data_IF_137070982342
#
_entry.id   IF_137070982342
#
_cell.length_a   1.000
_cell.length_b   1.000
_cell.length_c   1.000
_cell.angle_alpha   90.00
_cell.angle_beta   90.00
_cell.angle_gamma   90.00
#
_symmetry.space_group_name_H-M   'P 1'
#
loop_
_entity.id
_entity.type
_entity.pdbx_description
1 polymer ?
#
# COMPACT_ATOMS: atom_id res chain seq x y z
N UNK A 1 14.95 -0.38 9.15
CA UNK A 1 13.77 0.60 8.63
C UNK A 1 12.89 0.22 8.69
N UNK A 2 11.46 1.05 9.12
CA UNK A 2 10.68 0.35 9.57
C UNK A 2 9.50 -0.30 8.51
N UNK A 3 8.60 -1.74 8.44
CA UNK A 3 7.53 -1.61 7.55
C UNK A 3 6.91 -1.02 6.87
N UNK A 4 6.65 0.47 7.72
CA UNK A 4 6.45 1.83 7.16
C UNK A 4 6.48 2.68 5.97
N UNK A 5 7.71 2.03 5.63
CA UNK A 5 8.52 3.07 4.46
C UNK A 5 8.19 1.81 3.15
N UNK A 6 7.44 1.06 3.11
CA UNK A 6 7.60 -0.18 2.06
C UNK A 6 6.78 0.08 0.96
N UNK A 7 5.72 1.07 0.96
CA UNK A 7 5.35 2.06 -0.03
C UNK A 7 6.18 3.06 -0.75
N UNK A 8 7.04 3.20 0.12
CA UNK A 8 7.86 4.39 -0.77
C UNK A 8 9.19 3.51 -1.78
N UNK A 9 9.76 2.29 -1.37
CA UNK A 9 10.33 1.63 -1.60
C UNK A 9 9.48 0.99 -3.34
N UNK A 10 8.38 0.79 -3.13
CA UNK A 10 8.02 0.29 -4.29
C UNK A 10 7.32 1.30 -5.06
N UNK A 11 7.38 2.41 -4.91
CA UNK A 11 6.91 3.65 -5.46
C UNK A 11 8.23 4.49 -6.50
N UNK A 12 9.56 4.02 -5.49
CA UNK A 12 11.02 4.60 -6.19
C UNK A 12 11.72 3.31 -7.30
N UNK A 13 11.03 2.38 -7.62
CA UNK A 13 11.17 0.80 -8.33
C UNK A 13 10.60 1.00 -9.07
N UNK A 14 9.64 1.41 -9.23
CA UNK A 14 8.72 2.20 -10.62
C UNK A 14 9.04 3.61 -10.91
N UNK A 15 9.73 4.77 -10.17
CA UNK A 15 9.96 5.77 -10.84
C UNK A 15 11.26 5.96 -11.27
N UNK A 16 12.30 4.72 -10.68
CA UNK A 16 13.58 4.17 -11.24
C UNK A 16 13.47 3.19 -12.60
N UNK A 17 12.52 2.75 -12.54
CA UNK A 17 11.99 1.81 -14.33
C UNK A 17 11.68 2.84 -15.49
N UNK A 18 11.11 3.80 -14.84
CA UNK A 18 11.12 5.15 -15.30
C UNK A 18 12.15 5.91 -15.62
N UNK A 19 13.41 5.82 -15.70
CA UNK A 19 14.61 6.40 -15.69
C UNK A 19 14.74 6.85 -14.88
N UNK A 20 13.76 7.91 -14.07
CA UNK A 20 13.60 9.16 -13.17
C UNK A 20 14.25 9.46 -12.39
N UNK A 21 15.04 10.39 -11.77
CA UNK A 21 15.53 10.27 -10.40
C UNK A 21 14.90 11.34 -9.38
N UNK A 22 13.62 11.87 -10.13
CA UNK A 22 13.14 12.83 -8.97
C UNK A 22 11.67 12.61 -9.38
N UNK A 23 10.65 12.80 -8.03
CA UNK A 23 9.55 12.60 -7.75
C UNK A 23 8.82 13.78 -8.37
N UNK A 24 7.46 13.91 -8.91
CA UNK A 24 6.39 14.71 -9.31
C UNK A 24 5.86 15.18 -7.62
N UNK A 25 5.19 16.35 -8.17
CA UNK A 25 4.85 16.51 -6.96
C UNK A 25 3.66 15.74 -6.22
N UNK A 26 2.63 15.03 -6.76
CA UNK A 26 1.85 14.57 -5.83
C UNK A 26 2.75 13.17 -5.39
N UNK A 27 4.00 12.40 -6.08
CA UNK A 27 4.61 11.38 -5.40
C UNK A 27 5.16 11.96 -4.37
N UNK A 28 5.92 13.30 -4.24
CA UNK A 28 6.51 14.23 -2.96
C UNK A 28 5.39 13.83 -2.05
N UNK A 29 4.13 14.34 -1.64
CA UNK A 29 3.37 14.35 -1.23
C UNK A 29 3.33 12.91 -0.97
N UNK A 30 3.32 12.00 -1.00
CA UNK A 30 3.10 11.01 -0.74
C UNK A 30 4.45 10.04 0.15
N UNK A 31 6.13 10.74 -0.26
CA UNK A 31 6.96 10.30 0.09
C UNK A 31 6.96 11.38 1.63
N UNK A 32 6.70 12.27 1.96
CA UNK A 32 5.89 13.20 3.21
C UNK A 32 5.54 12.91 4.04
N UNK A 33 4.79 12.30 3.63
CA UNK A 33 3.51 11.91 4.48
C UNK A 33 4.12 10.31 4.98
N UNK A 34 4.31 9.69 4.40
CA UNK A 34 5.43 8.47 4.89
C UNK A 34 6.41 8.55 5.72
N UNK A 35 7.43 9.27 5.41
CA UNK A 35 8.42 10.47 6.50
C UNK A 35 8.06 10.87 7.29
N UNK A 36 6.70 11.90 7.20
CA UNK A 36 6.25 12.42 8.51
C UNK A 36 5.99 11.37 9.74
N UNK A 37 5.18 10.34 8.93
CA UNK A 37 4.60 9.47 9.52
C UNK A 37 5.59 8.37 10.21
N UNK A 38 6.23 8.18 9.83
CA UNK A 38 7.42 7.45 10.70
C UNK A 38 8.58 8.40 11.70
N UNK A 39 8.68 9.67 11.05
CA UNK A 39 8.94 10.63 11.76
C UNK A 39 8.36 10.69 13.65
N UNK A 40 6.80 10.51 13.42
CA UNK A 40 6.23 10.27 14.40
C UNK A 40 6.29 9.17 15.35
N UNK A 41 6.80 7.91 15.09
CA UNK A 41 6.87 6.97 14.96
C UNK A 41 8.11 6.77 16.03
N UNK A 42 9.26 7.48 15.78
CA UNK A 42 10.97 7.83 16.58
C UNK A 42 11.43 6.97 15.76
N UNK A 43 11.61 7.22 14.70
CA UNK A 43 12.53 7.45 13.17
C UNK A 43 13.37 8.69 13.42
N UNK A 44 14.87 8.74 13.71
CA UNK A 44 15.51 9.59 13.52
C UNK A 44 15.50 10.04 11.85
N UNK A 45 15.79 11.46 11.62
CA UNK A 45 15.55 11.90 10.23
C UNK A 45 16.91 11.49 9.31
N UNK A 46 17.82 10.80 9.77
CA UNK A 46 18.75 10.18 8.76
C UNK A 46 18.39 8.92 8.29
N UNK A 47 17.32 8.08 8.79
CA UNK A 47 16.48 7.51 8.32
C UNK A 47 14.96 7.54 7.45
N UNK A 48 15.37 8.68 7.13
CA UNK A 48 14.58 9.01 6.53
C UNK A 48 14.33 9.84 4.91
N UNK A 49 14.81 9.04 4.14
CA UNK A 49 15.41 9.84 2.98
C UNK A 49 14.58 10.47 2.23
N UNK A 50 14.68 11.46 1.54
CA UNK A 50 14.18 12.33 0.53
C UNK A 50 13.79 12.19 -0.96
N UNK A 51 15.11 11.83 -1.80
CA UNK A 51 15.35 11.30 -2.80
C UNK A 51 14.95 9.72 -3.65
N UNK A 52 14.70 9.91 -4.16
CA UNK A 52 14.75 7.90 -4.63
C UNK A 52 15.77 7.21 -4.61
N UNK A 53 17.16 7.44 -4.74
CA UNK A 53 18.10 7.42 -4.96
C UNK A 53 18.50 6.72 -3.46
N UNK A 54 18.47 7.46 -2.33
CA UNK A 54 18.43 8.13 -0.87
C UNK A 54 17.50 6.83 -0.40
N UNK A 55 16.17 6.46 -0.99
CA UNK A 55 15.90 5.67 -0.15
C UNK A 55 15.73 4.03 -1.07
N UNK A 56 16.04 3.80 -2.23
CA UNK A 56 17.18 2.45 -2.60
C UNK A 56 17.61 2.34 -1.85
N UNK A 57 19.09 3.35 -1.46
CA UNK A 57 20.48 3.42 -0.82
C UNK A 57 20.00 2.70 0.75
N UNK A 58 19.14 3.42 1.32
CA UNK A 58 18.97 2.81 2.60
C UNK A 58 18.53 1.65 2.82
N UNK A 59 17.11 1.06 1.59
CA UNK A 59 16.47 -0.01 1.76
C UNK A 59 17.48 -1.23 1.40
N UNK A 60 18.60 -1.04 0.66
CA UNK A 60 19.87 -1.85 0.16
C UNK A 60 20.52 -2.30 1.42
N UNK A 61 21.06 -1.15 1.90
CA UNK A 61 22.14 -0.89 2.87
C UNK A 61 21.30 -1.65 4.46
N UNK A 62 20.14 -1.84 4.41
CA UNK A 62 19.23 -2.94 5.44
C UNK A 62 19.41 -3.77 5.06
N UNK A 63 19.17 -4.01 4.04
CA UNK A 63 19.07 -5.49 3.44
C UNK A 63 20.67 -6.53 3.47
N UNK A 64 21.92 -5.43 3.13
CA UNK A 64 22.98 -5.96 3.72
C UNK A 64 23.62 -5.98 4.66
N UNK A 65 22.90 -5.03 5.53
CA UNK A 65 23.40 -5.79 7.24
C UNK A 65 22.88 -6.43 7.58
N UNK A 66 21.72 -7.10 7.22
CA UNK A 66 20.37 -8.16 8.53
C UNK A 66 21.16 -9.44 8.74
N UNK A 67 21.44 -9.44 9.27
CA UNK A 67 22.65 -11.10 9.76
C UNK A 67 22.04 -12.35 9.22
N UNK A 68 20.67 -12.09 9.71
CA UNK A 68 19.53 -13.19 8.96
C UNK A 68 18.78 -13.21 7.75
N UNK A 69 19.15 -14.01 6.65
CA UNK A 69 18.02 -13.90 5.68
C UNK A 69 16.67 -14.41 5.68
N UNK A 70 15.56 -14.33 4.79
CA UNK A 70 14.56 -15.06 5.00
C UNK A 70 14.17 -16.36 5.65
N UNK A 71 13.98 -16.97 6.43
CA UNK A 71 13.41 -17.82 7.52
C UNK A 71 11.93 -18.60 6.87
N UNK A 72 11.59 -19.20 6.64
CA UNK A 72 10.54 -19.68 6.37
C UNK A 72 9.71 -20.37 7.55
N UNK A 73 10.61 -20.65 8.32
CA UNK A 73 9.73 -20.94 9.84
C UNK A 73 8.85 -19.64 10.97
N UNK A 74 9.69 -18.57 10.58
CA UNK A 74 9.26 -17.65 11.28
C UNK A 74 8.67 -16.32 10.13
N UNK A 75 9.09 -16.29 9.56
CA UNK A 75 9.10 -15.17 8.51
C UNK A 75 8.02 -15.57 7.36
N UNK A 76 8.41 -17.26 6.98
CA UNK A 76 7.10 -17.92 6.19
C UNK A 76 5.90 -17.59 6.97
N UNK A 77 5.95 -17.78 8.42
CA UNK A 77 4.52 -18.13 8.85
C UNK A 77 3.70 -16.60 9.05
N UNK A 78 4.58 -15.54 9.51
CA UNK A 78 3.96 -14.65 9.60
C UNK A 78 3.35 -14.18 7.75
N UNK A 79 3.85 -14.25 7.00
CA UNK A 79 3.35 -13.97 5.80
C UNK A 79 1.99 -14.93 4.97
N UNK A 80 2.04 -16.63 5.55
CA UNK A 80 0.70 -17.47 5.75
C UNK A 80 -0.51 -16.73 6.51
N UNK A 81 -0.11 -16.59 7.96
CA UNK A 81 -1.03 -16.11 8.87
C UNK A 81 -1.63 -14.54 8.44
N UNK A 82 -0.70 -13.55 7.59
CA UNK A 82 -1.20 -12.22 7.58
C UNK A 82 -2.32 -12.87 5.95
N UNK A 83 -1.91 -13.35 5.12
CA UNK A 83 -2.39 -14.25 3.90
C UNK A 83 -3.58 -14.48 4.15
N UNK A 84 -3.82 -15.60 5.76
CA UNK A 84 -4.61 -16.19 5.98
C UNK A 84 -6.12 -15.38 7.07
N UNK A 85 -5.24 -14.31 7.40
CA UNK A 85 -6.22 -13.44 8.17
C UNK A 85 -7.24 -12.90 7.73
N UNK A 86 -8.40 -12.98 8.23
CA UNK A 86 -9.95 -11.98 8.43
C UNK A 86 -10.00 -11.09 8.69
N UNK A 87 -10.22 -10.30 7.83
CA UNK A 87 -10.48 -8.57 8.33
C UNK A 87 -11.36 -7.78 8.51
N UNK A 88 -12.72 -8.57 8.07
CA UNK A 88 -13.94 -8.28 8.24
C UNK A 88 -14.62 -8.14 9.25
N UNK A 89 -15.42 -7.21 9.49
CA UNK A 89 -16.19 -6.81 11.08
C UNK A 89 -17.29 -7.90 10.95
N UNK A 90 -17.68 -8.03 10.35
CA UNK A 90 -19.38 -9.63 10.34
C UNK A 90 -18.91 -10.83 9.54
N UNK A 91 -19.14 -11.68 9.81
CA UNK A 91 -19.25 -12.96 9.00
C UNK A 91 -20.11 -13.62 8.03
N UNK A 92 -20.73 -12.51 7.86
CA UNK A 92 -21.69 -12.79 6.53
C UNK A 92 -21.45 -13.26 5.31
N UNK A 93 -22.43 -14.14 4.55
CA UNK A 93 -22.17 -14.75 2.56
C UNK A 93 -21.39 -13.65 2.29
N UNK A 94 -21.83 -12.95 2.19
CA UNK A 94 -21.61 -11.29 1.40
C UNK A 94 -19.86 -10.97 2.00
N UNK A 95 -19.58 -10.95 3.08
CA UNK A 95 -18.50 -10.65 3.95
C UNK A 95 -17.35 -12.21 3.40
N UNK A 96 -17.59 -13.29 3.71
CA UNK A 96 -16.72 -14.36 3.53
C UNK A 96 -16.57 -14.26 1.69
N UNK A 97 -17.25 -14.32 0.49
CA UNK A 97 -17.05 -13.81 -1.10
C UNK A 97 -16.17 -12.61 -0.47
N UNK A 98 -16.54 -11.23 -0.54
CA UNK A 98 -15.67 -10.29 -0.08
C UNK A 98 -13.68 -10.65 0.32
N UNK A 99 -14.10 -11.17 1.27
CA UNK A 99 -12.54 -11.91 1.84
C UNK A 99 -12.04 -12.69 0.80
N UNK A 100 -12.80 -13.51 0.18
CA UNK A 100 -11.93 -14.59 -0.75
C UNK A 100 -11.25 -13.56 -1.79
N UNK A 101 -12.01 -12.59 -2.48
CA UNK A 101 -11.79 -11.82 -3.55
C UNK A 101 -10.81 -10.82 -2.68
N UNK A 102 -10.96 -10.18 -1.64
CA UNK A 102 -9.52 -9.22 -1.08
C UNK A 102 -8.30 -10.34 -0.80
N UNK A 103 -8.21 -11.87 -0.61
CA UNK A 103 -7.05 -12.60 -0.37
C UNK A 103 -6.51 -12.69 -1.74
N UNK A 104 -7.34 -12.81 -3.12
CA UNK A 104 -7.07 -13.40 -4.30
C UNK A 104 -6.12 -12.02 -4.17
N UNK A 105 -6.61 -10.56 -4.52
CA UNK A 105 -5.59 -9.22 -4.82
C UNK A 105 -4.67 -9.02 -3.92
N UNK A 106 -4.49 -9.81 -2.60
CA UNK A 106 -4.05 -9.66 -1.91
C UNK A 106 -2.89 -10.76 -2.10
N UNK A 107 -2.60 -11.62 -2.82
CA UNK A 107 -1.38 -12.89 -3.08
C UNK A 107 -1.12 -11.94 -4.40
N UNK A 108 -1.70 -11.77 -5.08
CA UNK A 108 -1.87 -11.15 -6.53
C UNK A 108 -0.66 -9.77 -6.56
N UNK A 109 -0.98 -8.94 -5.27
CA UNK A 109 -0.31 -7.76 -5.81
C UNK A 109 0.99 -8.51 -4.55
N UNK A 110 1.06 -9.17 -3.99
CA UNK A 110 2.45 -9.86 -3.24
C UNK A 110 3.57 -10.48 -4.17
N UNK A 111 2.71 -10.76 -5.10
CA UNK A 111 3.80 -11.33 -5.89
C UNK A 111 4.19 -10.55 -7.41
N UNK A 112 3.40 -9.24 -7.32
CA UNK A 112 3.89 -8.16 -8.15
C UNK A 112 5.12 -7.69 -7.30
N UNK A 113 4.73 -7.24 -6.59
CA UNK A 113 5.74 -6.33 -5.90
C UNK A 113 6.43 -6.80 -5.12
N UNK A 114 7.16 -7.89 -4.52
CA UNK A 114 8.22 -8.63 -3.70
C UNK A 114 8.23 -9.45 -5.13
N UNK A 115 7.81 -10.04 -5.88
CA UNK A 115 8.36 -11.29 -6.45
C UNK A 115 8.52 -11.03 -7.87
N UNK A 116 8.79 -9.82 -8.10
CA UNK A 116 8.44 -9.41 -9.54
C UNK A 116 7.81 -10.45 -10.37
N UNK A 117 6.59 -10.90 -10.37
CA UNK A 117 6.04 -11.48 -10.80
C UNK A 117 6.14 -13.35 -10.52
N UNK A 118 7.45 -13.80 -10.53
CA UNK A 118 7.51 -15.21 -9.84
C UNK A 118 7.22 -15.74 -9.44
N UNK A 119 5.92 -16.83 -9.70
CA UNK A 119 5.19 -17.75 -8.89
C UNK A 119 6.31 -18.59 -8.34
N UNK A 120 7.25 -18.98 -8.83
CA UNK A 120 7.63 -19.86 -7.63
C UNK A 120 9.05 -19.07 -6.42
N UNK A 121 9.30 -18.20 -6.65
CA UNK A 121 9.32 -17.22 -5.59
C UNK A 121 8.58 -17.21 -4.44
N UNK A 122 7.30 -16.74 -5.02
CA UNK A 122 6.39 -16.45 -3.85
C UNK A 122 5.75 -17.55 -3.30
N UNK A 123 5.71 -18.99 -3.85
CA UNK A 123 5.13 -20.14 -3.38
C UNK A 123 6.50 -20.29 -2.28
N UNK A 124 7.73 -20.21 -2.55
CA UNK A 124 8.98 -20.43 -1.32
C UNK A 124 8.58 -19.49 0.00
N UNK A 125 8.11 -18.37 -0.32
CA UNK A 125 7.40 -17.50 1.08
C UNK A 125 6.33 -17.53 1.34
N UNK A 126 5.78 -18.91 0.71
CA UNK A 126 4.54 -19.25 1.16
C UNK A 126 3.05 -18.53 1.06
N UNK A 127 2.93 -18.15 -0.37
CA UNK A 127 1.99 -17.75 -1.43
C UNK A 127 2.22 -18.34 -2.87
N UNK A 128 0.71 -19.16 -2.41
CA UNK A 128 0.33 -20.13 -4.17
C UNK A 128 -1.24 -18.67 -4.72
N UNK A 129 -0.53 -18.59 -5.97
CA UNK A 129 -2.20 -18.45 -6.56
C UNK A 129 -2.74 -19.44 -6.99
N UNK A 130 -3.96 -19.78 -6.53
CA UNK A 130 -4.53 -21.29 -7.33
C UNK A 130 -5.64 -20.42 -8.34
N UNK A 131 -5.67 -21.86 -9.14
CA UNK A 131 -6.76 -21.04 -10.43
C UNK A 131 -8.27 -20.61 -9.93
N UNK A 132 -8.23 -20.75 -8.61
CA UNK A 132 -9.62 -20.04 -8.25
C UNK A 132 -9.38 -18.62 -8.18
N UNK A 133 -8.34 -18.44 -7.56
CA UNK A 133 -7.74 -16.66 -6.94
C UNK A 133 -7.91 -15.98 -8.55
N UNK A 134 -6.99 -16.37 -9.54
CA UNK A 134 -6.80 -15.95 -10.53
C UNK A 134 -8.55 -15.96 -11.42
N UNK A 135 -9.63 -16.74 -10.90
CA UNK A 135 -10.57 -16.53 -11.73
C UNK A 135 -11.64 -15.29 -11.00
N UNK A 136 -11.53 -15.34 -9.53
CA UNK A 136 -11.90 -14.59 -9.01
C UNK A 136 -11.46 -13.02 -9.56
N UNK A 137 -10.38 -13.16 -9.36
CA UNK A 137 -9.77 -11.37 -10.23
C UNK A 137 -9.87 -11.41 -11.25
N UNK A 138 -10.40 -12.28 -12.34
CA UNK A 138 -10.70 -12.27 -13.22
C UNK A 138 -12.18 -11.62 -13.90
N UNK A 139 -12.76 -11.95 -12.96
CA UNK A 139 -14.48 -11.97 -12.68
C UNK A 139 -14.49 -10.25 -11.89
N UNK A 140 -13.64 -9.73 -11.11
CA UNK A 140 -14.08 -8.88 -10.25
C UNK A 140 -13.11 -7.32 -10.84
N UNK A 141 -11.79 -7.84 -11.67
CA UNK A 141 -11.33 -6.77 -12.17
C UNK A 141 -11.61 -5.60 -12.93
N UNK A 142 -12.22 -6.39 -14.32
CA UNK A 142 -13.35 -5.26 -14.89
C UNK A 142 -14.19 -4.10 -14.14
N UNK A 143 -14.94 -4.42 -13.15
CA UNK A 143 -15.60 -3.19 -11.95
C UNK A 143 -14.73 -3.04 -11.43
N UNK A 144 -13.29 -3.34 -11.00
CA UNK A 144 -12.59 -2.69 -9.90
C UNK A 144 -11.77 -1.57 -11.07
N UNK A 145 -10.80 -1.79 -12.12
CA UNK A 145 -10.26 -1.41 -13.00
C UNK A 145 -11.28 -0.41 -13.86
N UNK A 146 -12.16 -0.75 -14.12
CA UNK A 146 -13.43 0.22 -14.50
C UNK A 146 -13.58 1.36 -13.93
N UNK A 147 -14.16 1.11 -12.21
CA UNK A 147 -14.79 2.22 -11.47
C UNK A 147 -13.19 3.43 -11.24
N UNK A 148 -11.96 2.49 -11.08
CA UNK A 148 -11.02 3.58 -10.77
C UNK A 148 -10.48 4.63 -12.15
N UNK A 149 -10.46 3.71 -13.24
CA UNK A 149 -10.76 4.36 -14.39
C UNK A 149 -11.80 5.89 -14.89
N UNK A 150 -13.07 5.19 -14.47
CA UNK A 150 -14.27 6.09 -14.58
C UNK A 150 -13.95 7.17 -13.37
N UNK A 151 -13.38 7.30 -12.45
CA UNK A 151 -13.00 8.22 -11.25
C UNK A 151 -12.01 8.82 -11.65
N UNK A 152 -11.19 8.44 -11.93
CA UNK A 152 -9.80 9.24 -12.52
C UNK A 152 -10.07 10.07 -13.54
N UNK A 153 -10.80 9.73 -14.73
CA UNK A 153 -11.07 10.62 -15.99
C UNK A 153 -12.36 11.27 -15.23
N UNK A 154 -13.17 11.10 -14.35
CA UNK A 154 -14.12 12.20 -14.32
C UNK A 154 -13.69 13.26 -13.29
N UNK A 155 -12.45 13.05 -12.51
CA UNK A 155 -12.09 13.96 -11.74
C UNK A 155 -11.60 15.25 -12.57
N UNK A 156 -11.02 14.55 -14.13
CA UNK A 156 -10.26 15.82 -14.95
C UNK A 156 -11.44 16.69 -15.30
N UNK A 157 -12.44 16.36 -15.07
CA UNK A 157 -13.80 17.03 -15.74
C UNK A 157 -14.00 18.57 -14.95
N UNK A 158 -13.89 19.79 -14.72
CA UNK A 158 -14.12 20.49 -13.84
C UNK A 158 -15.82 20.36 -13.09
N UNK A 159 -16.12 20.41 -13.89
CA UNK A 159 -17.82 19.99 -13.48
C UNK A 159 -18.26 18.91 -12.93
N UNK A 160 -17.55 17.93 -13.00
CA UNK A 160 -17.41 16.49 -12.16
C UNK A 160 -16.50 16.70 -10.95
N UNK A 161 -15.47 17.30 -10.85
CA UNK A 161 -14.57 17.06 -9.69
C UNK A 161 -15.39 17.21 -8.84
N UNK A 162 -16.06 17.76 -8.07
CA UNK A 162 -17.03 18.06 -6.63
C UNK A 162 -17.69 17.24 -6.54
N UNK A 163 -18.35 16.54 -7.62
CA UNK A 163 -19.04 15.81 -7.04
C UNK A 163 -18.16 14.31 -7.01
N UNK A 164 -16.89 13.88 -7.80
CA UNK A 164 -16.44 12.59 -7.36
C UNK A 164 -15.36 12.65 -6.31
N UNK A 165 -15.29 14.15 -5.79
CA UNK A 165 -14.14 14.38 -4.27
C UNK A 165 -15.53 14.22 -3.33
N UNK A 166 -16.79 14.90 -3.23
CA UNK A 166 -17.58 14.20 -2.16
C UNK A 166 -17.85 12.79 -2.35
N UNK A 167 -17.57 11.88 -3.38
CA UNK A 167 -18.14 10.69 -3.28
C UNK A 167 -16.72 9.61 -2.46
N UNK A 168 -15.46 10.36 -3.54
CA UNK A 168 -14.61 9.93 -2.98
C UNK A 168 -14.35 10.01 -1.17
N UNK A 169 -14.28 11.09 -0.80
CA UNK A 169 -14.43 11.13 1.00
C UNK A 169 -15.52 10.45 1.62
N UNK A 170 -16.52 10.40 1.23
CA UNK A 170 -17.49 9.07 1.86
C UNK A 170 -17.52 8.17 1.39
N UNK A 171 -16.28 7.79 0.72
CA UNK A 171 -16.13 6.14 0.28
C UNK A 171 -14.97 6.11 1.48
N UNK A 172 -14.26 7.12 1.48
CA UNK A 172 -13.23 7.04 2.53
C UNK A 172 -13.35 6.96 4.16
N UNK A 173 -14.23 7.66 4.14
CA UNK A 173 -15.20 7.58 5.93
C UNK A 173 -15.95 6.41 6.08
N UNK A 174 -16.00 5.82 5.00
CA UNK A 174 -17.10 4.06 5.31
C UNK A 174 -16.20 3.41 5.42
N UNK A 175 -14.44 3.32 4.91
CA UNK A 175 -14.09 2.54 5.27
C UNK A 175 -13.31 2.44 6.52
N UNK A 176 -13.05 3.82 6.66
CA UNK A 176 -12.46 4.13 7.78
C UNK A 176 -13.10 3.67 9.09
N UNK A 177 -14.38 3.68 8.72
CA UNK A 177 -15.99 3.41 10.05
C UNK A 177 -15.74 1.46 10.41
N UNK A 178 -15.17 1.29 8.84
CA UNK A 178 -15.24 -0.41 8.49
C UNK A 178 -14.08 -0.98 9.74
N UNK A 179 -12.94 -0.21 9.38
CA UNK A 179 -12.13 -0.51 10.04
C UNK A 179 -11.56 -0.26 11.81
N UNK A 180 -12.24 0.38 12.33
CA UNK A 180 -12.72 0.26 13.55
C UNK A 180 -11.83 1.45 14.29
N UNK A 181 -11.90 1.96 13.24
CA UNK A 181 -10.76 3.37 14.45
C UNK A 181 -11.50 4.73 15.07
N UNK A 182 -10.46 5.48 15.59
CA UNK A 182 -11.55 6.52 16.85
C UNK A 182 -11.07 7.62 15.54
N UNK A 183 -11.94 8.59 15.08
CA UNK A 183 -11.72 9.54 14.28
C UNK A 183 -10.76 10.70 14.78
N UNK A 184 -9.48 10.68 14.82
CA UNK A 184 -8.49 12.18 15.51
C UNK A 184 -8.63 13.11 14.09
N UNK A 185 -9.16 13.91 14.63
CA UNK A 185 -9.43 15.00 13.64
C UNK A 185 -8.58 16.31 14.44
N UNK A 186 -7.40 16.87 13.69
CA UNK A 186 -6.56 17.83 13.88
C UNK A 186 -7.21 19.17 13.01
N UNK A 187 -7.09 19.90 13.75
CA UNK A 187 -7.47 21.40 12.95
C UNK A 187 -5.60 22.08 12.95
N UNK A 188 -5.09 22.31 11.38
CA UNK A 188 -4.32 22.53 11.42
C UNK A 188 -4.16 24.31 12.08
N UNK A 189 -5.19 24.95 11.96
CA UNK A 189 -5.31 26.15 12.87
C UNK A 189 -4.66 26.05 14.01
N UNK A 190 -5.03 24.88 14.87
CA UNK A 190 -4.35 25.05 15.94
C UNK A 190 -2.61 24.73 16.39
N UNK A 191 -2.29 24.27 14.75
CA UNK A 191 -0.74 24.30 15.23
C UNK A 191 0.32 25.17 15.30
N UNK A 192 0.94 25.37 16.04
CA UNK A 192 1.76 26.43 15.98
C UNK A 192 2.77 26.58 14.86
N UNK A 193 2.73 27.87 13.68
CA UNK A 193 3.51 27.77 12.58
C UNK A 193 4.42 27.61 12.83
N UNK A 194 5.71 26.46 12.22
CA UNK A 194 7.17 26.44 12.39
C UNK A 194 7.57 27.83 11.38
N UNK A 195 8.77 29.02 12.73
CA UNK A 195 9.68 29.71 11.86
C UNK A 195 10.13 29.44 10.96
N UNK A 196 9.88 29.86 10.01
CA UNK A 196 10.76 29.59 8.82
C UNK A 196 12.15 30.88 9.33
#
# INVERSE_FOLDING_TARGET
>A
MPAGMIDLYLLVLQVHRQGRTEFTASERAQVEFSRYRCFLLGLPEELLPTTPAEIIHVFHARAVLLRDAFDDTTCGELIRSTMAAYLRPNDSSYDRIADAVEKSYSKAGFVVAFCRGNLRIARGMGVSLDPADIARIAVTAPFIIGRLLIVDRARRIPRLAPIVDRYLIGLIERRLATYGKPEFVSDARTYTPALG
#
